data_IF_469420462253
#
_entry.id   IF_469420462253
#
_cell.length_a   1.000
_cell.length_b   1.000
_cell.length_c   1.000
_cell.angle_alpha   90.00
_cell.angle_beta   90.00
_cell.angle_gamma   90.00
#
_symmetry.space_group_name_H-M   'P 1'
#
loop_
_entity.id
_entity.type
_entity.pdbx_description
1 polymer ?
#
# COMPACT_ATOMS: atom_id res chain seq x y z
N UNK A 1 22.84 -5.12 -13.90
CA UNK A 1 21.87 -4.49 -14.02
C UNK A 1 20.31 -5.58 -13.78
N UNK A 2 19.73 -4.85 -13.12
CA UNK A 2 18.29 -5.82 -12.62
C UNK A 2 17.57 -6.45 -14.41
N UNK A 3 18.19 -7.20 -15.13
CA UNK A 3 17.20 -7.60 -15.73
C UNK A 3 15.95 -8.62 -15.68
N UNK A 4 15.44 -7.98 -16.80
CA UNK A 4 13.60 -8.65 -16.58
C UNK A 4 14.06 -9.84 -16.67
N UNK A 5 13.30 -11.25 -15.62
CA UNK A 5 13.28 -12.46 -16.05
C UNK A 5 13.03 -12.96 -17.83
N UNK A 6 13.90 -13.33 -17.97
CA UNK A 6 12.96 -14.20 -19.50
C UNK A 6 12.21 -15.22 -18.59
N UNK A 7 10.95 -15.06 -18.92
CA UNK A 7 10.40 -16.03 -18.68
C UNK A 7 9.46 -16.84 -19.51
N UNK A 8 10.02 -16.37 -21.23
CA UNK A 8 9.67 -16.96 -22.21
C UNK A 8 7.93 -16.16 -23.06
N UNK A 9 7.54 -16.10 -24.04
CA UNK A 9 6.67 -15.47 -24.55
C UNK A 9 5.45 -15.89 -24.27
N UNK A 10 4.90 -17.15 -24.10
CA UNK A 10 3.70 -17.56 -23.20
C UNK A 10 3.28 -17.83 -21.37
N UNK A 11 4.66 -17.61 -21.21
CA UNK A 11 4.53 -17.23 -19.62
C UNK A 11 4.22 -16.10 -18.92
N UNK A 12 3.68 -15.60 -18.15
CA UNK A 12 3.81 -14.71 -17.10
C UNK A 12 4.17 -14.68 -15.80
N UNK A 13 4.65 -13.32 -15.21
CA UNK A 13 4.77 -13.62 -13.95
C UNK A 13 3.86 -12.46 -13.06
N UNK A 14 2.84 -12.88 -12.49
CA UNK A 14 1.90 -11.57 -11.74
C UNK A 14 2.85 -10.72 -10.38
N UNK A 15 2.72 -9.74 -10.53
CA UNK A 15 3.34 -8.77 -9.00
C UNK A 15 2.27 -8.43 -8.57
N UNK A 16 1.94 -8.66 -7.25
CA UNK A 16 1.23 -8.11 -6.54
C UNK A 16 1.41 -7.12 -5.34
N UNK A 17 0.92 -6.37 -5.07
CA UNK A 17 1.20 -5.46 -3.71
C UNK A 17 -0.17 -5.77 -2.57
N UNK A 18 -0.14 -4.87 -1.91
CA UNK A 18 -1.39 -4.75 -0.40
C UNK A 18 -2.73 -4.80 -1.08
N UNK A 19 -3.02 -4.45 -1.70
CA UNK A 19 -4.37 -3.97 -1.99
C UNK A 19 -4.57 -3.89 -3.62
N UNK A 20 -4.89 -4.84 -4.23
CA UNK A 20 -5.32 -5.34 -5.82
C UNK A 20 -4.30 -4.28 -6.97
N UNK A 21 -3.51 -3.95 -6.42
CA UNK A 21 -1.91 -3.14 -7.09
C UNK A 21 -1.61 -4.56 -7.93
N UNK A 22 -1.70 -4.67 -9.11
CA UNK A 22 -0.93 -5.87 -9.64
C UNK A 22 -0.45 -5.34 -11.30
N UNK A 23 0.71 -6.04 -11.25
CA UNK A 23 1.72 -6.12 -12.76
C UNK A 23 2.01 -7.29 -13.23
N UNK A 24 1.54 -7.34 -14.43
CA UNK A 24 1.92 -8.18 -15.35
C UNK A 24 3.34 -8.40 -15.95
N UNK A 25 4.69 -9.23 -15.74
CA UNK A 25 5.71 -9.13 -16.31
C UNK A 25 5.52 -10.54 -17.24
N UNK A 26 5.79 -10.11 -18.94
CA UNK A 26 5.84 -10.98 -19.69
C UNK A 26 7.14 -11.18 -20.39
N UNK A 27 7.59 -11.82 -21.25
CA UNK A 27 9.02 -12.10 -22.03
C UNK A 27 9.11 -10.91 -22.92
N UNK A 28 8.20 -10.13 -23.34
CA UNK A 28 8.73 -8.76 -23.93
C UNK A 28 8.59 -7.31 -22.63
N UNK A 29 7.66 -7.89 -21.52
CA UNK A 29 8.42 -6.66 -20.98
C UNK A 29 9.60 -5.97 -20.72
N UNK A 30 9.51 -4.76 -21.09
CA UNK A 30 10.90 -3.48 -20.94
C UNK A 30 10.84 -3.44 -19.04
N UNK A 31 12.18 -3.55 -19.24
CA UNK A 31 12.28 -3.09 -17.35
C UNK A 31 11.32 -1.43 -17.24
N UNK A 32 11.00 -2.22 -15.78
CA UNK A 32 9.83 -1.02 -15.23
C UNK A 32 10.03 -1.27 -13.66
N UNK A 33 10.04 0.32 -13.41
CA UNK A 33 10.27 0.21 -12.00
C UNK A 33 8.90 0.19 -11.32
N UNK A 34 8.51 -1.17 -10.73
CA UNK A 34 7.36 -0.86 -9.39
C UNK A 34 7.47 -0.60 -7.93
N UNK A 35 7.08 0.28 -7.82
CA UNK A 35 7.26 1.26 -6.41
C UNK A 35 5.95 0.41 -5.32
N UNK A 36 5.85 -0.40 -4.46
CA UNK A 36 4.92 -0.57 -3.78
C UNK A 36 5.19 -0.09 -2.30
N UNK A 37 4.08 -0.08 -1.66
CA UNK A 37 4.11 1.39 -0.30
C UNK A 37 4.72 0.25 0.86
N UNK A 38 5.24 -1.36 0.61
CA UNK A 38 5.91 -1.91 1.74
C UNK A 38 6.27 -3.36 1.04
N UNK A 39 7.12 -3.24 1.98
CA UNK A 39 7.82 -5.58 0.97
C UNK A 39 6.39 -6.55 1.13
N UNK A 40 5.72 -5.96 1.87
CA UNK A 40 4.72 -7.26 1.49
C UNK A 40 4.34 -6.96 -0.13
N UNK A 41 4.27 -7.98 -0.80
CA UNK A 41 4.65 -8.43 -2.36
C UNK A 41 4.81 -10.13 -2.53
N UNK A 42 3.48 -10.28 -3.79
CA UNK A 42 3.51 -11.35 -4.03
C UNK A 42 3.78 -11.88 -5.79
N UNK A 43 4.96 -13.13 -5.49
CA UNK A 43 4.90 -12.79 -7.17
C UNK A 43 4.21 -14.27 -7.59
N UNK A 44 3.59 -14.36 -8.59
CA UNK A 44 2.72 -15.61 -9.14
C UNK A 44 3.40 -15.92 -10.56
N UNK A 45 4.23 -16.70 -11.34
CA UNK A 45 4.13 -17.43 -11.86
C UNK A 45 3.36 -18.05 -12.45
N UNK A 46 2.92 -17.95 -14.20
CA UNK A 46 2.36 -19.00 -14.53
C UNK A 46 2.69 -19.26 -15.89
N UNK A 47 2.95 -20.88 -16.05
CA UNK A 47 3.88 -20.95 -16.87
C UNK A 47 2.92 -21.51 -18.38
N UNK A 48 2.74 -21.61 -19.21
CA UNK A 48 2.34 -22.35 -20.40
C UNK A 48 2.70 -23.40 -20.98
N UNK A 49 1.50 -24.83 -20.79
CA UNK A 49 2.05 -26.04 -20.62
C UNK A 49 2.22 -26.77 -21.83
N UNK A 50 2.45 -25.89 -22.87
CA UNK A 50 3.08 -26.26 -23.98
C UNK A 50 4.50 -26.42 -24.54
N UNK A 51 5.15 -25.41 -23.61
CA UNK A 51 6.27 -24.88 -23.78
C UNK A 51 7.37 -25.69 -22.38
N UNK A 52 8.13 -26.14 -22.77
CA UNK A 52 9.30 -26.47 -21.70
C UNK A 52 9.66 -25.34 -20.51
N UNK A 53 9.47 -25.25 -18.96
CA UNK A 53 9.44 -24.48 -18.28
C UNK A 53 10.99 -23.73 -18.39
N UNK A 54 11.12 -22.71 -18.72
CA UNK A 54 12.42 -21.95 -18.17
C UNK A 54 12.82 -21.49 -17.04
N UNK A 55 13.94 -21.71 -16.45
CA UNK A 55 14.65 -21.22 -15.66
C UNK A 55 14.56 -19.91 -15.24
N UNK A 56 14.41 -18.97 -14.69
CA UNK A 56 14.30 -17.65 -14.28
C UNK A 56 14.95 -16.91 -12.63
N UNK A 57 15.29 -16.32 -12.79
CA UNK A 57 15.51 -15.74 -11.16
C UNK A 57 14.93 -14.11 -11.08
N UNK A 58 14.42 -13.91 -9.96
CA UNK A 58 13.46 -12.77 -9.97
C UNK A 58 14.35 -11.81 -8.96
N UNK A 59 15.17 -10.88 -8.99
CA UNK A 59 15.99 -9.64 -8.14
C UNK A 59 14.63 -8.37 -7.73
N UNK A 60 14.90 -8.19 -6.30
CA UNK A 60 14.16 -7.00 -5.45
C UNK A 60 15.08 -6.28 -4.84
N UNK A 61 14.89 -5.27 -4.60
CA UNK A 61 15.56 -4.26 -3.64
C UNK A 61 14.25 -3.74 -2.91
N UNK A 62 14.96 -3.44 -1.61
CA UNK A 62 14.16 -3.40 -0.55
C UNK A 62 14.24 -1.78 -0.32
N UNK A 63 13.83 -0.83 -0.86
CA UNK A 63 14.24 1.00 -0.35
C UNK A 63 13.48 1.14 0.84
N UNK A 64 14.45 1.77 1.67
CA UNK A 64 13.63 2.10 3.08
C UNK A 64 13.10 3.37 2.55
N UNK A 65 12.08 4.12 2.80
CA UNK A 65 11.36 5.00 2.82
C UNK A 65 10.44 5.46 4.22
N UNK A 66 10.56 6.65 4.58
CA UNK A 66 9.41 7.73 5.30
C UNK A 66 7.90 7.03 5.34
N UNK A 67 7.62 6.31 4.13
CA UNK A 67 6.04 6.43 4.27
C UNK A 67 5.58 4.20 4.53
N UNK A 68 6.57 3.49 4.62
CA UNK A 68 6.10 2.44 5.41
C UNK A 68 6.59 2.94 6.87
N UNK A 69 5.48 2.71 7.64
CA UNK A 69 5.73 2.67 9.28
C UNK A 69 5.08 1.68 9.85
N UNK A 70 5.38 0.90 11.01
CA UNK A 70 4.42 0.61 12.06
C UNK A 70 5.27 1.02 13.22
N UNK A 71 3.74 1.53 13.61
CA UNK A 71 3.52 2.56 14.82
C UNK A 71 3.12 1.35 16.31
N UNK A 72 3.95 1.16 16.90
CA UNK A 72 3.66 0.69 18.29
C UNK A 72 3.26 1.84 19.41
N UNK A 73 2.18 1.31 19.72
CA UNK A 73 1.79 2.69 20.64
C UNK A 73 1.85 2.06 22.15
N UNK A 74 1.16 3.13 22.88
CA UNK A 74 1.27 3.11 24.45
C UNK A 74 -0.56 3.56 24.74
N UNK A 75 -0.67 3.35 25.88
CA UNK A 75 -1.18 4.06 26.88
C UNK A 75 -1.70 5.40 26.73
N UNK A 76 -2.49 6.14 26.36
CA UNK A 76 -2.45 6.97 25.94
C UNK A 76 -1.48 8.30 24.85
N UNK A 77 -1.16 7.24 24.10
CA UNK A 77 -0.04 7.80 23.08
C UNK A 77 -1.16 8.22 21.82
N UNK A 78 -0.58 9.32 21.26
CA UNK A 78 -1.42 10.20 20.25
C UNK A 78 -0.30 10.44 19.50
N UNK A 79 -0.73 10.99 18.50
CA UNK A 79 0.19 11.45 17.17
C UNK A 79 -0.16 11.17 15.88
N UNK A 80 0.77 12.06 15.15
CA UNK A 80 0.12 11.92 13.32
C UNK A 80 0.35 11.38 12.27
N UNK A 81 0.08 10.89 11.16
CA UNK A 81 0.22 10.13 10.03
C UNK A 81 0.58 11.52 8.71
N UNK A 82 1.34 11.60 8.38
CA UNK A 82 1.56 12.39 7.42
C UNK A 82 2.67 12.25 6.41
N UNK A 83 2.48 12.58 4.80
CA UNK A 83 3.02 12.43 3.74
C UNK A 83 4.42 13.00 3.91
N UNK A 84 5.67 12.00 4.32
CA UNK A 84 6.87 12.79 3.99
C UNK A 84 6.99 13.86 3.27
N UNK A 85 7.75 14.66 3.48
CA UNK A 85 8.16 16.04 2.25
C UNK A 85 8.48 16.06 1.61
N UNK A 86 9.57 14.81 0.99
CA UNK A 86 10.43 14.58 0.09
C UNK A 86 9.87 14.02 -1.18
N UNK A 87 8.71 13.21 -1.00
CA UNK A 87 7.84 12.68 -1.62
C UNK A 87 8.12 12.96 -3.24
N UNK A 88 8.45 12.73 -3.89
CA UNK A 88 8.49 12.96 -5.16
C UNK A 88 6.18 12.47 -6.23
N UNK A 89 6.57 12.72 -7.08
CA UNK A 89 5.45 13.29 -8.07
C UNK A 89 4.31 11.95 -7.73
N UNK A 90 4.81 10.85 -6.66
CA UNK A 90 3.92 9.38 -6.70
C UNK A 90 3.80 8.96 -5.55
N UNK A 91 3.76 9.67 -4.24
CA UNK A 91 3.42 9.17 -2.89
C UNK A 91 2.53 7.93 -2.85
N UNK A 92 3.05 6.75 -2.18
CA UNK A 92 2.41 5.55 -2.16
C UNK A 92 3.23 4.95 -0.65
N UNK A 93 2.40 5.02 0.17
CA UNK A 93 2.37 5.08 1.95
C UNK A 93 1.47 3.97 2.75
N UNK A 94 2.53 3.51 3.68
CA UNK A 94 1.69 2.39 4.34
C UNK A 94 1.55 2.77 5.86
N UNK A 95 1.13 2.88 6.91
CA UNK A 95 1.38 2.79 8.32
C UNK A 95 0.79 1.94 9.37
N UNK A 96 0.96 1.19 10.09
CA UNK A 96 0.45 0.10 10.69
C UNK A 96 0.72 0.90 12.26
N UNK A 97 -0.93 0.69 12.91
CA UNK A 97 -1.08 1.18 14.36
C UNK A 97 -1.34 0.25 15.22
N UNK A 98 -0.10 0.10 16.26
CA UNK A 98 -0.63 -1.18 17.20
C UNK A 98 -0.41 -0.55 18.86
N UNK A 99 -1.90 -0.70 19.06
CA UNK A 99 -2.23 0.03 20.42
C UNK A 99 -1.62 -1.40 20.98
N UNK A 100 -1.40 -1.68 22.83
CA UNK A 100 -1.57 -2.82 23.25
C UNK A 100 -3.07 -3.28 23.62
N UNK A 101 -3.11 -4.91 23.73
CA UNK A 101 -4.39 -5.82 23.83
C UNK A 101 -5.23 -5.34 24.32
N UNK A 102 -6.45 -5.40 24.53
CA UNK A 102 -7.72 -4.85 25.05
C UNK A 102 -7.55 -3.07 25.24
N UNK A 103 -6.74 -2.11 24.25
CA UNK A 103 -7.12 -1.27 23.73
C UNK A 103 -7.51 -0.84 22.24
N UNK A 104 -8.00 0.43 22.24
CA UNK A 104 -8.15 1.03 20.60
C UNK A 104 -7.85 1.84 20.20
N UNK A 105 -7.26 2.13 18.90
CA UNK A 105 -6.56 3.35 17.90
C UNK A 105 -7.94 4.11 16.87
N UNK A 106 -8.07 5.27 17.71
CA UNK A 106 -9.42 6.14 16.84
C UNK A 106 -8.01 6.78 16.29
N UNK A 107 -8.43 6.77 14.66
CA UNK A 107 -7.77 7.55 13.47
C UNK A 107 -8.63 8.78 12.85
N UNK A 108 -8.30 9.98 12.56
CA UNK A 108 -9.34 11.27 12.67
C UNK A 108 -7.77 11.68 11.25
N UNK A 109 -8.68 11.66 10.10
CA UNK A 109 -8.42 12.15 8.73
C UNK A 109 -8.89 13.77 8.46
N UNK A 110 -7.47 14.20 8.96
CA UNK A 110 -8.00 15.77 8.83
C UNK A 110 -7.49 16.56 8.03
N UNK A 111 -6.69 16.35 6.63
CA UNK A 111 -6.51 16.57 5.21
C UNK A 111 -6.45 15.83 4.66
N UNK A 112 -6.97 15.55 3.54
CA UNK A 112 -6.50 14.48 2.17
C UNK A 112 -7.00 15.10 1.04
N UNK A 113 -6.44 14.73 0.16
CA UNK A 113 -6.38 15.30 -1.17
C UNK A 113 -5.96 14.05 -2.61
N UNK A 114 -6.88 13.21 -2.93
CA UNK A 114 -6.53 12.26 -3.75
C UNK A 114 -7.37 12.87 -4.69
N UNK A 115 -6.34 12.79 -6.03
CA UNK A 115 -7.19 13.11 -7.28
C UNK A 115 -8.27 12.38 -7.79
N UNK A 116 -9.29 13.37 -8.53
CA UNK A 116 -10.52 12.70 -8.78
C UNK A 116 -11.93 11.96 -8.09
N UNK A 117 -12.99 12.11 -8.39
CA UNK A 117 -13.59 11.84 -7.91
C UNK A 117 -13.69 10.60 -7.30
N UNK A 118 -13.82 9.58 -8.89
CA UNK A 118 -14.11 8.32 -9.51
C UNK A 118 -13.24 7.03 -8.35
N UNK A 119 -12.49 7.83 -7.17
CA UNK A 119 -11.97 7.22 -6.37
C UNK A 119 -10.85 6.01 -7.04
N UNK A 120 -10.95 5.90 -8.01
CA UNK A 120 -10.25 4.23 -8.89
C UNK A 120 -8.28 4.47 -8.82
N UNK A 121 -7.74 5.72 -9.07
CA UNK A 121 -6.73 5.58 -9.33
C UNK A 121 -5.79 6.76 -7.97
N UNK A 122 -6.01 7.22 -7.55
CA UNK A 122 -6.15 7.70 -5.83
C UNK A 122 -6.97 7.89 -5.06
N UNK A 123 -6.30 7.66 -3.87
CA UNK A 123 -6.86 6.73 -2.85
C UNK A 123 -6.58 7.11 -0.88
N UNK A 124 -7.31 6.57 0.15
CA UNK A 124 -6.87 6.34 1.20
C UNK A 124 -7.69 4.66 1.49
N UNK A 125 -7.06 4.16 2.15
CA UNK A 125 -7.87 3.12 2.79
C UNK A 125 -7.48 3.05 4.51
N UNK A 126 -8.50 2.74 4.85
CA UNK A 126 -8.47 2.15 6.38
C UNK A 126 -9.27 1.43 6.92
N UNK A 127 -8.14 0.38 7.29
CA UNK A 127 -8.54 -1.06 7.86
C UNK A 127 -8.56 -1.12 9.10
N UNK A 128 -9.90 -0.93 9.62
CA UNK A 128 -10.05 -0.85 11.44
C UNK A 128 -9.41 -2.58 12.33
N UNK A 129 -9.51 -3.22 11.72
CA UNK A 129 -8.79 -4.44 12.02
C UNK A 129 -7.50 -5.00 12.05
N UNK A 130 -6.71 -4.13 10.85
CA UNK A 130 -5.46 -3.97 11.06
C UNK A 130 -4.82 -5.28 10.32
N UNK A 131 -5.28 -5.49 9.45
CA UNK A 131 -5.50 -6.69 8.21
C UNK A 131 -5.74 -5.85 7.24
N UNK A 132 -5.46 -7.22 5.83
CA UNK A 132 -5.60 -7.27 4.37
C UNK A 132 -6.86 -5.74 3.96
N UNK A 133 -5.92 -5.07 3.65
CA UNK A 133 -7.36 -4.08 2.64
C UNK A 133 -8.54 -4.51 1.98
N UNK A 134 -8.45 -5.78 1.57
CA UNK A 134 -9.18 -6.42 0.96
C UNK A 134 -10.41 -7.33 1.84
N UNK A 135 -10.81 -6.62 3.06
CA UNK A 135 -11.47 -7.01 3.71
C UNK A 135 -13.14 -6.41 3.99
N UNK A 136 -14.40 -6.68 4.60
CA UNK A 136 -15.67 -5.31 4.83
C UNK A 136 -15.14 -4.53 5.70
N UNK A 137 -13.61 -4.80 6.78
CA UNK A 137 -13.44 -3.85 7.15
C UNK A 137 -12.48 -2.46 6.83
N UNK A 138 -12.53 -2.42 6.02
CA UNK A 138 -11.90 -1.51 4.95
C UNK A 138 -12.58 -0.04 4.34
N UNK A 139 -12.31 0.93 4.84
CA UNK A 139 -12.90 1.99 4.12
C UNK A 139 -11.97 2.79 3.55
N UNK A 140 -12.63 2.89 1.88
CA UNK A 140 -11.89 3.34 1.36
C UNK A 140 -12.68 5.08 1.36
N UNK A 141 -11.71 6.06 1.17
CA UNK A 141 -11.23 7.55 0.97
C UNK A 141 -11.50 8.03 -0.79
N UNK A 142 -12.03 9.08 -1.12
CA UNK A 142 -11.56 9.71 -2.10
C UNK A 142 -12.00 11.21 -2.28
N UNK A 143 -11.01 12.32 -3.33
CA UNK A 143 -11.13 13.40 -3.16
C UNK A 143 -11.05 14.15 -1.96
N UNK A 144 -11.83 14.85 -1.44
CA UNK A 144 -11.42 15.40 0.13
C UNK A 144 -11.95 15.26 1.45
N UNK A 145 -12.48 13.71 1.20
CA UNK A 145 -13.35 13.45 2.67
C UNK A 145 -12.88 13.28 3.80
N UNK A 146 -12.93 13.76 5.03
CA UNK A 146 -12.64 13.72 6.56
C UNK A 146 -13.34 12.75 7.45
N UNK A 147 -13.05 11.68 7.87
CA UNK A 147 -13.61 11.01 8.92
C UNK A 147 -12.97 10.65 9.94
N UNK A 148 -13.80 10.13 11.14
CA UNK A 148 -12.91 9.42 12.04
C UNK A 148 -13.28 8.26 11.96
N UNK A 149 -12.27 7.17 12.32
CA UNK A 149 -12.67 5.60 12.83
C UNK A 149 -11.75 5.04 13.61
N UNK A 150 -12.64 4.01 13.86
CA UNK A 150 -12.17 3.65 15.45
C UNK A 150 -11.80 1.86 15.31
N UNK A 151 -10.43 1.44 15.23
CA UNK A 151 -10.19 0.10 15.49
C UNK A 151 -11.44 -0.88 15.87
N UNK A 152 -11.20 -2.28 15.66
CA UNK A 152 -12.33 -3.04 16.19
C UNK A 152 -11.59 -3.88 17.32
N UNK A 153 -10.13 -3.89 17.40
CA UNK A 153 -9.23 -4.75 18.39
C UNK A 153 -8.09 -3.48 18.48
N UNK A 154 -6.77 -3.91 18.98
CA UNK A 154 -5.75 -2.77 19.03
C UNK A 154 -5.07 -2.71 17.81
N UNK A 155 -5.86 -3.00 17.14
CA UNK A 155 -4.61 -2.70 15.15
C UNK A 155 -5.86 -1.98 14.57
N UNK A 156 -4.94 -1.22 13.76
CA UNK A 156 -5.39 -0.16 12.47
C UNK A 156 -4.17 -0.12 11.76
N UNK A 157 -4.86 0.06 10.09
CA UNK A 157 -3.82 0.53 8.88
C UNK A 157 -4.06 0.79 7.98
N UNK A 158 -3.59 1.98 7.80
CA UNK A 158 -3.83 3.18 6.78
C UNK A 158 -2.49 2.99 5.29
N UNK A 159 -3.81 3.03 4.24
CA UNK A 159 -2.96 2.77 3.20
C UNK A 159 -3.36 4.61 2.15
N UNK A 160 -1.95 4.87 1.70
CA UNK A 160 -2.27 6.13 0.64
C UNK A 160 -1.73 6.21 -0.42
N UNK A 161 -2.65 5.82 -1.29
CA UNK A 161 -2.08 6.06 -3.20
C UNK A 161 -2.50 7.34 -3.74
N UNK A 162 -1.35 7.82 -3.77
CA UNK A 162 -1.46 9.47 -4.71
C UNK A 162 -0.88 9.48 -6.02
N UNK A 163 -0.57 8.34 -6.40
CA UNK A 163 0.23 8.14 -7.55
C UNK A 163 -0.56 8.56 -8.94
N UNK A 164 -1.58 9.35 -8.63
CA UNK A 164 -2.03 10.23 -10.06
C UNK A 164 -2.83 11.25 -9.58
N UNK A 165 -2.82 11.81 -8.60
CA UNK A 165 -3.45 12.79 -8.02
C UNK A 165 -1.83 14.38 -8.52
N UNK A 166 -2.59 15.35 -8.81
CA UNK A 166 -1.99 16.18 -9.13
C UNK A 166 -1.35 17.26 -7.79
N UNK A 167 -1.16 17.31 -6.62
CA UNK A 167 -1.18 17.70 -5.25
C UNK A 167 -1.67 16.57 -4.39
N UNK A 168 -1.37 15.22 -3.86
CA UNK A 168 -1.32 14.53 -2.99
C UNK A 168 -1.13 15.03 -1.99
N UNK A 169 -2.44 15.36 -0.83
CA UNK A 169 -2.21 15.22 0.42
C UNK A 169 -2.66 14.40 1.46
N UNK A 170 -2.38 13.89 2.27
CA UNK A 170 -3.10 13.66 3.84
C UNK A 170 -2.59 13.77 4.77
N UNK A 171 -2.70 14.08 5.59
CA UNK A 171 -2.61 14.18 7.37
C UNK A 171 -3.77 13.24 8.16
N UNK A 172 -3.43 12.67 8.94
CA UNK A 172 -4.32 11.69 9.84
C UNK A 172 -4.23 12.15 11.32
N UNK A 173 -4.56 12.83 12.58
CA UNK A 173 -4.28 12.15 13.94
C UNK A 173 -4.95 11.20 14.03
N UNK A 174 -4.22 10.30 15.02
CA UNK A 174 -4.44 8.88 16.14
C UNK A 174 -4.88 9.38 17.99
N UNK A 175 -4.95 8.52 18.30
CA UNK A 175 -5.05 8.37 19.29
C UNK A 175 -5.27 7.27 20.29
N UNK A 176 -4.64 6.62 21.01
CA UNK A 176 -4.91 5.46 21.85
C UNK A 176 -6.41 5.30 23.20
N UNK A 177 -7.33 5.11 22.80
CA UNK A 177 -8.80 4.66 23.46
C UNK A 177 -8.64 3.79 24.94
#
# INVERSE_FOLDING_TARGET
MPETPDIGWFDWMTVSGVYKQKQQITGDSSYKEIYFPSADVTFKYKAFWLFNKRSFSVFFEVYSNDCYKIINLQKGSVGKLTLPGDFGARPFCEWWLRAPKGMKVEVYVEEFSAGNKDCNKAYALINSNGSSYDSSNTRRLCGTETIRNTSVLNEMNVLFNGKYSARPRFTASYKVL
#
